data_IF_805760302408
#
_entry.id   IF_805760302408
#
_cell.length_a   1.000
_cell.length_b   1.000
_cell.length_c   1.000
_cell.angle_alpha   90.00
_cell.angle_beta   90.00
_cell.angle_gamma   90.00
#
_symmetry.space_group_name_H-M   'P 1'
#
loop_
_entity.id
_entity.type
_entity.pdbx_description
1 polymer ?
#
# COMPACT_ATOMS: atom_id res chain seq x y z
N UNK A 1 49.52 29.43 -8.69
CA UNK A 1 49.08 31.34 -9.07
C UNK A 1 48.13 31.27 -8.64
N UNK A 2 47.86 31.74 -7.72
CA UNK A 2 47.89 33.30 -6.74
C UNK A 2 46.48 33.61 -6.26
N UNK A 3 46.74 33.71 -4.92
CA UNK A 3 46.20 34.67 -4.24
C UNK A 3 44.92 35.68 -4.24
N UNK A 4 44.04 35.17 -2.84
CA UNK A 4 43.96 36.17 -1.35
C UNK A 4 43.78 37.41 -1.62
N UNK A 5 42.88 37.81 -0.79
CA UNK A 5 42.34 39.19 -0.19
C UNK A 5 41.14 39.71 -0.74
N UNK A 6 40.31 40.67 0.38
CA UNK A 6 40.56 41.63 1.37
C UNK A 6 39.19 41.28 2.48
N UNK A 7 39.80 41.29 3.50
CA UNK A 7 38.80 41.97 5.05
C UNK A 7 38.71 43.72 5.22
N UNK A 8 37.88 44.08 5.63
CA UNK A 8 38.26 45.40 6.34
C UNK A 8 36.75 45.58 6.99
N UNK A 9 37.54 46.15 8.42
CA UNK A 9 36.64 46.56 8.95
C UNK A 9 36.71 47.84 9.41
N UNK A 10 36.15 48.60 10.44
CA UNK A 10 36.41 49.57 10.99
C UNK A 10 35.43 51.08 10.87
N UNK A 11 34.55 51.69 12.47
CA UNK A 11 35.01 52.16 13.19
C UNK A 11 34.55 52.31 14.58
N UNK A 12 34.84 52.71 15.69
CA UNK A 12 34.30 53.09 16.77
C UNK A 12 33.64 54.45 17.23
N UNK A 13 33.10 55.22 18.07
CA UNK A 13 32.87 56.36 18.38
C UNK A 13 32.91 56.56 19.67
N UNK A 14 33.77 56.96 20.45
CA UNK A 14 33.71 56.80 22.04
C UNK A 14 33.68 58.52 22.53
N UNK A 15 33.11 59.39 23.38
CA UNK A 15 33.34 60.52 24.03
C UNK A 15 32.65 60.22 25.55
N UNK A 16 33.54 59.95 26.56
CA UNK A 16 33.87 61.05 27.83
C UNK A 16 32.42 61.77 28.29
N UNK A 17 32.23 61.54 29.69
CA UNK A 17 33.35 62.28 30.76
C UNK A 17 32.05 63.41 31.38
N UNK A 18 31.71 63.28 32.98
CA UNK A 18 31.01 64.21 33.57
C UNK A 18 31.14 63.74 34.89
N UNK A 19 32.15 63.82 35.90
CA UNK A 19 32.35 63.85 36.91
C UNK A 19 31.39 65.31 38.25
N UNK A 20 30.77 64.75 38.94
CA UNK A 20 30.23 65.50 40.26
C UNK A 20 29.81 64.69 41.52
N UNK A 21 30.97 65.21 42.62
CA UNK A 21 30.21 65.05 44.37
C UNK A 21 29.70 65.69 44.56
N UNK A 22 28.51 65.33 45.78
CA UNK A 22 27.90 65.62 47.09
C UNK A 22 26.67 65.12 46.79
N UNK A 23 25.47 65.14 48.07
CA UNK A 23 25.75 65.23 49.20
C UNK A 23 24.49 64.22 50.07
N UNK A 24 24.74 63.94 51.43
CA UNK A 24 23.75 63.23 52.27
C UNK A 24 22.90 64.06 52.12
N UNK A 25 21.59 63.70 51.91
CA UNK A 25 20.15 63.76 52.53
C UNK A 25 19.26 62.62 53.14
N UNK A 26 19.05 62.69 54.20
CA UNK A 26 18.67 61.65 55.20
C UNK A 26 16.86 62.03 55.13
N UNK A 27 16.08 61.43 54.07
CA UNK A 27 14.53 61.79 54.38
C UNK A 27 13.69 60.55 54.69
N UNK A 28 13.41 59.73 55.72
CA UNK A 28 11.74 59.28 55.78
C UNK A 28 11.01 58.96 55.20
N UNK A 29 10.49 57.79 54.93
CA UNK A 29 9.49 56.91 54.67
C UNK A 29 8.86 58.04 53.87
N UNK A 30 7.81 57.05 53.18
CA UNK A 30 6.65 57.02 52.96
C UNK A 30 6.39 55.15 51.55
N UNK A 31 5.39 54.56 52.55
CA UNK A 31 5.04 53.11 52.19
C UNK A 31 4.42 53.42 50.65
N UNK A 32 5.27 53.02 49.62
CA UNK A 32 4.49 52.68 48.57
C UNK A 32 4.09 51.16 48.46
N UNK A 33 2.84 50.66 48.57
CA UNK A 33 2.05 49.31 48.58
C UNK A 33 2.93 48.93 47.54
N UNK A 34 2.93 48.04 47.14
CA UNK A 34 3.33 47.02 45.73
C UNK A 34 2.40 46.06 45.58
N UNK A 35 1.34 45.89 44.84
CA UNK A 35 0.42 45.30 45.16
C UNK A 35 1.05 43.87 44.71
N UNK A 36 1.70 42.93 45.00
CA UNK A 36 2.16 41.61 44.35
C UNK A 36 0.97 40.68 44.55
N UNK A 37 0.75 40.65 43.32
CA UNK A 37 -0.63 39.81 42.96
C UNK A 37 0.39 38.32 43.45
N UNK A 38 -0.61 37.57 43.53
CA UNK A 38 -0.31 36.29 43.91
C UNK A 38 -0.26 35.69 43.13
N UNK A 39 1.08 34.98 42.35
CA UNK A 39 1.15 33.77 41.69
C UNK A 39 0.32 32.21 42.29
N UNK A 40 -0.36 32.44 41.27
CA UNK A 40 -0.98 30.71 41.99
C UNK A 40 -0.24 29.85 42.00
N UNK A 41 0.57 29.43 42.50
CA UNK A 41 1.66 28.05 42.05
C UNK A 41 0.82 26.78 42.35
N UNK A 42 0.77 26.16 40.67
CA UNK A 42 0.33 25.03 41.22
C UNK A 42 0.61 24.33 41.58
N UNK A 43 -0.10 23.84 42.68
CA UNK A 43 1.00 22.63 43.66
C UNK A 43 1.41 21.55 43.32
N UNK A 44 2.58 20.60 44.24
CA UNK A 44 2.75 19.85 43.33
C UNK A 44 2.22 18.47 43.37
N UNK A 45 1.01 18.48 43.79
CA UNK A 45 -0.07 17.11 43.71
C UNK A 45 -0.52 17.49 42.40
N UNK A 46 -1.35 18.51 42.46
CA UNK A 46 -1.58 19.22 40.94
C UNK A 46 -1.06 18.96 39.72
N UNK A 47 0.16 19.37 39.89
CA UNK A 47 1.51 18.71 38.58
C UNK A 47 1.28 17.32 38.16
N UNK A 48 1.46 16.72 39.59
CA UNK A 48 1.66 15.42 39.11
C UNK A 48 0.49 14.62 39.42
N UNK A 49 -1.07 15.13 39.67
CA UNK A 49 -1.93 14.58 38.80
C UNK A 49 -2.37 14.82 37.33
N UNK A 50 -1.49 16.10 37.09
CA UNK A 50 -1.76 16.28 35.42
C UNK A 50 -0.98 15.45 34.75
N UNK A 51 0.05 15.30 35.04
CA UNK A 51 1.76 14.49 34.28
C UNK A 51 1.08 12.76 34.67
N UNK A 52 1.03 12.55 35.55
CA UNK A 52 -0.19 10.62 35.79
C UNK A 52 -1.62 11.00 34.91
N UNK A 53 -2.34 11.56 34.39
CA UNK A 53 -3.62 11.84 33.78
C UNK A 53 -2.98 11.76 32.24
N UNK A 54 -1.94 12.86 31.90
CA UNK A 54 -1.26 12.80 30.73
C UNK A 54 -0.35 11.95 29.98
N UNK A 55 0.10 10.99 31.10
CA UNK A 55 0.96 9.70 31.07
C UNK A 55 0.17 8.61 30.55
N UNK A 56 -1.05 8.32 31.41
CA UNK A 56 -2.07 7.54 30.84
C UNK A 56 -3.08 7.50 29.94
N UNK A 57 -3.29 9.37 29.29
CA UNK A 57 -4.19 9.45 28.01
C UNK A 57 -3.36 8.95 27.03
N UNK A 58 -1.37 9.58 27.32
CA UNK A 58 -0.41 8.99 26.23
C UNK A 58 -0.50 7.50 25.85
N UNK A 59 -0.45 6.73 27.18
CA UNK A 59 -0.54 5.09 27.48
C UNK A 59 -1.62 4.40 26.32
N UNK A 60 -3.25 5.45 26.91
CA UNK A 60 -3.95 4.50 26.17
C UNK A 60 -3.97 5.26 24.67
N UNK A 61 -4.05 5.98 24.37
CA UNK A 61 -3.79 6.42 22.91
C UNK A 61 -2.85 5.55 22.22
N UNK A 62 -1.60 5.97 22.90
CA UNK A 62 -0.78 4.94 22.22
C UNK A 62 -0.92 3.26 22.26
N UNK A 63 -1.57 2.75 22.57
CA UNK A 63 -1.99 1.24 22.84
C UNK A 63 -2.87 0.60 22.44
N UNK A 64 -4.00 1.91 21.72
CA UNK A 64 -4.81 1.94 20.55
C UNK A 64 -4.91 1.94 19.34
N UNK A 65 -3.38 3.04 19.32
CA UNK A 65 -2.86 2.81 17.72
C UNK A 65 -1.15 2.70 17.82
N UNK A 66 -0.76 1.90 17.96
CA UNK A 66 0.73 1.89 18.31
C UNK A 66 1.40 2.33 16.99
N UNK A 67 2.32 3.14 17.25
CA UNK A 67 3.27 3.16 16.09
C UNK A 67 3.42 1.98 15.46
N UNK A 68 4.11 2.28 13.85
CA UNK A 68 4.19 1.17 12.61
C UNK A 68 5.27 0.25 13.29
N UNK A 69 6.83 0.59 13.37
CA UNK A 69 7.62 -0.37 14.17
C UNK A 69 7.62 -1.18 15.08
N UNK A 70 6.28 -0.85 15.87
CA UNK A 70 6.24 -1.66 17.37
C UNK A 70 4.65 -2.58 16.47
N UNK A 71 4.06 -2.25 15.87
CA UNK A 71 3.34 -2.74 14.95
C UNK A 71 4.23 -3.95 14.34
N UNK A 72 5.15 -3.61 13.73
CA UNK A 72 6.46 -4.88 13.08
C UNK A 72 6.49 -6.23 14.14
N UNK A 73 7.17 -5.95 15.18
CA UNK A 73 7.47 -6.48 16.20
C UNK A 73 6.86 -7.25 16.98
N UNK A 74 5.16 -6.27 17.37
CA UNK A 74 4.00 -7.12 17.52
C UNK A 74 3.22 -6.76 17.08
N UNK A 75 3.01 -8.00 16.11
CA UNK A 75 1.57 -7.79 15.15
C UNK A 75 0.56 -8.46 15.80
N UNK A 76 -0.27 -7.75 15.48
CA UNK A 76 -1.71 -7.82 15.46
C UNK A 76 -1.85 -9.09 16.11
N UNK A 77 -2.83 -10.03 17.35
CA UNK A 77 -3.06 -11.30 17.23
C UNK A 77 -4.71 -11.01 16.18
N UNK A 78 -4.94 -11.51 15.15
CA UNK A 78 -6.03 -11.95 14.29
C UNK A 78 -6.34 -13.64 14.59
N UNK A 79 -7.88 -13.54 14.48
CA UNK A 79 -8.62 -14.96 14.64
C UNK A 79 -7.56 -16.33 13.91
N UNK A 80 -7.55 -17.42 14.08
CA UNK A 80 -7.28 -18.13 13.25
C UNK A 80 -8.03 -17.83 12.03
N UNK A 81 -8.54 -18.76 10.69
CA UNK A 81 -9.36 -18.76 10.14
C UNK A 81 -9.78 -20.51 10.63
N UNK A 82 -11.02 -20.20 9.95
CA UNK A 82 -12.34 -21.52 10.31
C UNK A 82 -11.71 -22.53 9.70
N UNK A 83 -11.57 -23.48 11.10
CA UNK A 83 -10.85 -25.24 10.72
C UNK A 83 -11.26 -26.19 9.61
N UNK A 84 -12.50 -25.90 9.73
CA UNK A 84 -13.54 -26.71 8.15
C UNK A 84 -13.53 -25.83 7.06
N UNK A 85 -12.82 -25.83 6.13
CA UNK A 85 -13.12 -24.89 4.67
C UNK A 85 -14.47 -24.84 4.27
N UNK A 86 -15.56 -26.15 4.66
CA UNK A 86 -16.80 -26.57 4.16
C UNK A 86 -17.99 -26.08 5.20
N UNK A 87 -17.35 -25.94 6.32
CA UNK A 87 -18.66 -25.40 7.81
C UNK A 87 -19.20 -24.58 7.19
N UNK A 88 -20.42 -23.88 7.70
CA UNK A 88 -20.92 -23.14 7.64
C UNK A 88 -20.37 -21.21 8.26
N UNK A 89 -19.49 -21.52 8.94
CA UNK A 89 -18.36 -20.61 9.82
C UNK A 89 -17.48 -19.75 8.37
N UNK A 90 -17.27 -21.22 7.99
CA UNK A 90 -16.00 -20.46 6.45
C UNK A 90 -17.28 -20.24 5.18
N UNK A 91 -18.25 -20.55 5.43
CA UNK A 91 -18.92 -19.39 4.36
C UNK A 91 -19.47 -18.08 4.36
N UNK A 92 -19.96 -18.02 6.02
CA UNK A 92 -20.22 -16.98 6.59
C UNK A 92 -18.97 -15.70 6.95
N UNK A 93 -17.88 -16.72 7.18
CA UNK A 93 -16.57 -15.58 6.66
C UNK A 93 -16.82 -15.43 5.54
N UNK A 94 -16.55 -15.78 3.77
CA UNK A 94 -16.58 -15.72 3.22
C UNK A 94 -17.39 -14.57 2.39
N UNK A 95 -18.60 -14.51 2.59
CA UNK A 95 -19.60 -14.21 2.85
C UNK A 95 -19.43 -12.63 2.61
N UNK A 96 -18.80 -12.50 4.16
CA UNK A 96 -19.02 -11.19 4.63
C UNK A 96 -17.86 -10.48 3.84
N UNK A 97 -16.10 -11.18 3.70
CA UNK A 97 -15.73 -10.82 2.63
C UNK A 97 -15.96 -10.05 1.44
N UNK A 98 -16.74 -10.78 0.70
CA UNK A 98 -17.35 -10.86 -0.37
C UNK A 98 -18.53 -9.27 0.03
N UNK A 99 -19.01 -9.17 0.58
CA UNK A 99 -19.43 -7.78 1.09
C UNK A 99 -18.59 -6.93 1.30
N UNK A 100 -17.91 -7.08 1.91
CA UNK A 100 -16.70 -6.12 2.22
C UNK A 100 -16.19 -5.27 0.69
N UNK A 101 -15.56 -6.58 0.25
CA UNK A 101 -15.15 -6.20 -1.28
C UNK A 101 -15.77 -5.48 -2.14
N UNK A 102 -17.11 -5.58 -1.78
CA UNK A 102 -18.13 -5.17 -2.86
C UNK A 102 -18.44 -3.20 -2.26
N UNK A 103 -18.70 -3.17 -0.55
CA UNK A 103 -18.24 -2.09 -0.14
C UNK A 103 -17.26 -1.15 -0.24
N UNK A 104 -15.66 -1.58 -0.39
CA UNK A 104 -14.70 -0.91 -0.60
C UNK A 104 -14.75 0.48 -1.37
N UNK A 105 -14.46 2.20 -1.02
CA UNK A 105 -14.50 3.09 -1.20
C UNK A 105 -13.97 3.00 -2.27
N UNK A 106 -12.39 2.85 -2.58
CA UNK A 106 -11.83 2.38 -4.04
C UNK A 106 -12.69 1.85 -5.19
N UNK A 107 -13.03 0.59 -4.69
CA UNK A 107 -14.13 -0.08 -5.80
C UNK A 107 -15.15 0.84 -6.11
N UNK A 108 -15.72 1.01 -5.37
CA UNK A 108 -16.98 2.51 -6.04
C UNK A 108 -17.03 3.44 -6.75
N UNK A 109 -15.44 4.35 -6.35
CA UNK A 109 -15.36 5.28 -6.44
C UNK A 109 -14.47 4.58 -8.30
N UNK A 110 -14.11 3.38 -8.76
CA UNK A 110 -13.75 3.00 -10.05
C UNK A 110 -14.26 2.61 -10.95
N UNK A 111 -15.99 2.68 -10.41
CA UNK A 111 -16.83 2.23 -11.14
C UNK A 111 -18.17 3.63 -11.24
N UNK A 112 -17.44 4.27 -10.38
CA UNK A 112 -18.93 5.51 -11.13
C UNK A 112 -17.65 7.05 -11.73
N UNK A 113 -16.10 6.55 -11.87
CA UNK A 113 -15.66 7.75 -12.38
C UNK A 113 -15.79 7.73 -13.78
N UNK A 114 -15.50 9.17 -14.56
CA UNK A 114 -16.17 9.20 -15.77
C UNK A 114 -15.72 8.36 -16.73
N UNK A 115 -15.02 7.45 -16.92
CA UNK A 115 -13.61 6.33 -17.88
C UNK A 115 -14.62 5.11 -17.42
N UNK A 116 -15.40 4.95 -16.31
CA UNK A 116 -15.61 3.91 -16.17
C UNK A 116 -16.37 2.59 -16.98
N UNK A 117 -16.31 3.17 -17.92
CA UNK A 117 -17.30 2.21 -19.82
C UNK A 117 -15.86 1.52 -20.31
N UNK A 118 -14.81 2.50 -20.31
CA UNK A 118 -13.39 1.64 -20.29
C UNK A 118 -13.29 0.95 -19.64
N UNK A 119 -13.50 0.49 -18.90
CA UNK A 119 -13.50 -0.55 -18.01
C UNK A 119 -14.29 -1.97 -17.75
N UNK A 120 -13.93 -3.27 -17.85
CA UNK A 120 -15.13 -4.88 -17.47
C UNK A 120 -14.06 -5.01 -16.25
N UNK A 121 -15.34 -6.00 -15.20
CA UNK A 121 -14.62 -6.28 -13.99
C UNK A 121 -14.61 -8.38 -14.31
N UNK A 122 -14.07 -8.96 -14.04
CA UNK A 122 -13.94 -10.24 -13.96
C UNK A 122 -13.50 -10.89 -12.82
N UNK A 123 -13.93 -11.88 -12.63
CA UNK A 123 -13.35 -12.60 -11.35
C UNK A 123 -12.17 -14.18 -12.05
N UNK A 124 -10.88 -13.66 -12.06
CA UNK A 124 -9.72 -15.10 -12.31
C UNK A 124 -9.87 -16.34 -11.71
N UNK A 125 -9.81 -17.09 -12.37
CA UNK A 125 -9.78 -18.26 -11.75
C UNK A 125 -11.49 -19.38 -11.43
N UNK A 126 -12.10 -17.85 -11.38
CA UNK A 126 -13.75 -18.67 -10.77
C UNK A 126 -14.55 -19.69 -11.80
N UNK A 127 -14.23 -19.75 -12.69
CA UNK A 127 -14.71 -20.68 -13.42
C UNK A 127 -13.51 -21.85 -14.38
N UNK A 128 -12.57 -21.52 -13.46
CA UNK A 128 -11.38 -23.19 -13.76
C UNK A 128 -12.33 -24.75 -13.15
N UNK A 129 -12.17 -25.71 -14.15
CA UNK A 129 -13.12 -27.18 -14.06
C UNK A 129 -12.33 -27.45 -12.31
N UNK A 130 -12.57 -28.08 -11.37
CA UNK A 130 -11.95 -28.21 -10.38
C UNK A 130 -10.61 -28.96 -10.48
N UNK A 131 -10.54 -29.82 -11.32
CA UNK A 131 -9.29 -30.88 -11.62
C UNK A 131 -8.40 -30.11 -12.22
N UNK A 132 -8.42 -28.71 -12.41
CA UNK A 132 -7.27 -28.14 -13.48
C UNK A 132 -6.74 -26.56 -11.94
N UNK A 133 -7.89 -26.53 -11.68
CA UNK A 133 -7.85 -25.81 -10.34
C UNK A 133 -7.23 -26.56 -9.20
N UNK A 134 -7.19 -27.51 -8.87
CA UNK A 134 -6.13 -28.54 -7.80
C UNK A 134 -4.80 -28.69 -8.20
N UNK A 135 -4.70 -28.38 -9.51
CA UNK A 135 -3.22 -28.41 -9.65
C UNK A 135 -2.59 -27.24 -10.10
N UNK A 136 -3.24 -26.03 -9.46
CA UNK A 136 -2.61 -24.45 -9.84
C UNK A 136 -2.53 -23.93 -8.33
N UNK A 137 -1.88 -23.00 -8.16
CA UNK A 137 -1.31 -23.10 -6.85
C UNK A 137 -2.03 -22.01 -6.42
N UNK A 138 -2.80 -21.22 -6.95
CA UNK A 138 -3.85 -19.83 -6.73
C UNK A 138 -5.25 -20.10 -6.61
N UNK A 139 -5.29 -20.88 -7.88
CA UNK A 139 -6.78 -21.19 -7.27
C UNK A 139 -7.09 -22.73 -6.69
N UNK A 140 -5.94 -23.59 -6.42
CA UNK A 140 -6.02 -24.73 -5.92
C UNK A 140 -5.67 -24.76 -4.36
N UNK A 141 -4.22 -24.86 -4.50
CA UNK A 141 -3.37 -24.87 -2.86
C UNK A 141 -3.71 -24.03 -1.97
N UNK A 142 -3.01 -22.62 -2.52
CA UNK A 142 -3.66 -21.41 -1.68
C UNK A 142 -5.17 -20.83 -1.56
N UNK A 143 -6.28 -21.92 -2.50
CA UNK A 143 -7.54 -21.43 -1.89
C UNK A 143 -8.38 -21.74 -0.48
N UNK A 144 -8.77 -21.00 0.02
CA UNK A 144 -9.91 -20.80 1.18
C UNK A 144 -10.08 -20.29 2.25
N UNK A 145 -10.75 -20.31 3.45
CA UNK A 145 -10.65 -19.46 4.72
C UNK A 145 -9.33 -19.14 5.03
N UNK A 146 -9.53 -17.32 5.33
CA UNK A 146 -7.56 -17.45 6.05
C UNK A 146 -6.65 -17.60 5.05
N UNK A 147 -6.33 -18.05 3.31
CA UNK A 147 -5.36 -18.03 2.58
C UNK A 147 -6.27 -17.24 1.75
N UNK A 148 -6.07 -16.84 0.35
CA UNK A 148 -6.42 -16.51 -0.65
C UNK A 148 -8.51 -16.87 -0.59
N UNK A 149 -9.28 -15.99 0.01
CA UNK A 149 -11.10 -16.76 0.34
C UNK A 149 -11.80 -16.44 -0.48
N UNK A 150 -11.75 -15.01 -1.24
CA UNK A 150 -12.18 -14.90 -2.50
C UNK A 150 -11.46 -14.60 -3.85
N UNK A 151 -12.38 -15.41 -4.90
CA UNK A 151 -12.02 -15.32 -6.35
C UNK A 151 -11.02 -13.39 -6.61
N UNK A 152 -10.11 -13.06 -7.01
CA UNK A 152 -9.79 -11.84 -7.39
C UNK A 152 -10.50 -11.01 -8.08
N UNK A 153 -11.23 -9.77 -8.01
CA UNK A 153 -11.77 -8.88 -8.82
C UNK A 153 -10.63 -8.42 -9.63
N UNK A 154 -10.92 -8.50 -10.48
CA UNK A 154 -10.04 -7.24 -11.53
C UNK A 154 -11.15 -6.91 -12.03
N UNK A 155 -10.74 -5.20 -12.38
CA UNK A 155 -10.76 -4.25 -13.26
C UNK A 155 -9.94 -4.04 -14.16
N UNK A 156 -10.19 -4.09 -15.35
CA UNK A 156 -9.23 -4.13 -16.45
C UNK A 156 -9.85 -3.22 -17.97
N UNK A 157 -8.56 -3.02 -18.16
CA UNK A 157 -9.37 -1.74 -19.13
C UNK A 157 -9.19 -2.25 -20.51
N UNK A 158 -10.18 -2.27 -21.57
CA UNK A 158 -10.46 -2.83 -22.49
C UNK A 158 -9.72 -2.74 -23.58
N UNK A 159 -8.70 -1.88 -23.51
CA UNK A 159 -7.38 -2.07 -24.47
C UNK A 159 -6.17 -3.08 -23.74
N UNK A 160 -6.63 -3.63 -22.18
CA UNK A 160 -5.75 -4.78 -21.91
C UNK A 160 -4.44 -3.92 -21.60
N UNK A 161 -4.18 -3.06 -21.93
CA UNK A 161 -3.38 -1.95 -21.34
C UNK A 161 -3.27 -2.04 -19.64
N UNK A 162 -4.05 -1.74 -19.05
CA UNK A 162 -4.30 -1.66 -17.74
C UNK A 162 -5.02 -2.42 -16.56
N UNK A 163 -4.83 -2.83 -15.67
CA UNK A 163 -5.54 -3.81 -14.89
C UNK A 163 -5.51 -3.21 -13.26
N UNK A 164 -6.65 -3.33 -12.28
CA UNK A 164 -6.21 -2.93 -11.39
C UNK A 164 -7.24 -4.72 -10.47
N UNK A 165 -6.59 -5.06 -9.88
CA UNK A 165 -6.91 -6.25 -9.19
C UNK A 165 -6.71 -5.76 -7.74
N UNK A 166 -8.60 -6.42 -6.82
CA UNK A 166 -8.69 -6.67 -5.55
C UNK A 166 -8.70 -7.97 -5.07
N UNK A 167 -7.68 -7.84 -3.89
CA UNK A 167 -7.15 -9.39 -3.46
C UNK A 167 -7.55 -9.21 -1.99
N UNK A 168 -7.74 -10.35 -1.50
CA UNK A 168 -7.96 -10.61 0.21
C UNK A 168 -6.58 -11.00 0.48
N UNK A 169 -5.85 -11.29 1.08
CA UNK A 169 -4.75 -11.95 1.64
C UNK A 169 -4.78 -12.46 3.23
N UNK A 170 -5.09 -13.74 3.61
CA UNK A 170 -5.55 -14.09 5.00
C UNK A 170 -3.91 -14.34 5.65
N UNK A 171 -4.36 -14.52 6.73
CA UNK A 171 -3.05 -15.08 7.94
C UNK A 171 -2.74 -15.90 7.38
N UNK A 172 -3.28 -17.16 6.42
CA UNK A 172 -2.53 -18.32 6.24
C UNK A 172 -1.17 -18.33 5.16
N UNK A 173 -1.17 -16.77 5.12
CA UNK A 173 0.03 -16.55 3.57
C UNK A 173 0.93 -15.82 4.41
N UNK A 174 1.28 -15.81 5.42
CA UNK A 174 2.12 -14.99 6.56
C UNK A 174 3.24 -15.46 6.34
N UNK A 175 4.64 -15.25 6.24
CA UNK A 175 5.89 -15.65 6.36
C UNK A 175 6.38 -15.49 7.86
N UNK A 176 6.24 -14.18 8.67
CA UNK A 176 6.53 -13.46 9.69
C UNK A 176 5.04 -13.72 10.36
N UNK A 177 4.60 -13.63 11.25
CA UNK A 177 3.19 -13.39 12.49
C UNK A 177 2.68 -11.87 11.82
N UNK A 178 1.68 -12.07 11.18
CA UNK A 178 0.88 -11.31 10.99
C UNK A 178 0.92 -10.60 9.45
N UNK A 179 2.48 -10.51 8.60
CA UNK A 179 2.98 -10.29 7.81
C UNK A 179 2.83 -11.20 6.55
N UNK A 180 1.95 -10.89 5.75
CA UNK A 180 2.04 -11.82 4.41
C UNK A 180 3.55 -11.91 3.91
N UNK A 181 3.68 -13.06 3.75
CA UNK A 181 4.86 -13.75 3.01
C UNK A 181 5.14 -12.91 1.64
N UNK A 182 6.61 -12.75 1.61
CA UNK A 182 7.19 -11.83 0.25
C UNK A 182 7.08 -12.66 -0.87
N UNK A 183 7.59 -13.35 -0.71
CA UNK A 183 6.91 -14.91 -1.74
C UNK A 183 5.23 -14.80 -2.33
N UNK A 184 4.63 -14.73 -1.41
CA UNK A 184 2.94 -14.75 -1.76
C UNK A 184 2.59 -13.40 -2.35
N UNK A 185 3.29 -12.20 -2.32
CA UNK A 185 3.19 -10.70 -2.68
C UNK A 185 3.86 -10.90 -4.48
N UNK A 186 5.07 -11.72 -4.54
CA UNK A 186 5.67 -12.29 -5.60
C UNK A 186 4.67 -13.08 -6.63
N UNK A 187 4.38 -13.80 -6.10
CA UNK A 187 2.87 -14.22 -6.69
C UNK A 187 2.35 -13.72 -7.38
N UNK A 188 1.45 -13.09 -6.41
CA UNK A 188 0.17 -12.30 -7.04
C UNK A 188 0.72 -11.01 -7.90
N UNK A 189 2.15 -10.96 -8.00
CA UNK A 189 2.26 -9.63 -9.18
C UNK A 189 2.80 -10.72 -10.06
N UNK A 190 2.93 -11.98 -9.81
CA UNK A 190 3.72 -12.68 -11.24
C UNK A 190 2.28 -12.83 -12.09
N UNK A 191 1.43 -13.42 -11.41
CA UNK A 191 -0.05 -13.48 -11.62
C UNK A 191 -1.20 -12.00 -12.64
N UNK A 192 -0.77 -11.00 -12.35
CA UNK A 192 -1.66 -10.15 -12.54
C UNK A 192 -0.68 -9.05 -13.51
N UNK A 193 0.93 -9.31 -13.59
CA UNK A 193 1.33 -8.74 -14.47
C UNK A 193 1.70 -9.57 -15.93
N UNK A 194 1.22 -10.78 -15.50
CA UNK A 194 1.28 -12.40 -16.54
C UNK A 194 -0.17 -12.14 -17.31
N UNK A 195 -1.42 -11.35 -16.83
CA UNK A 195 -2.31 -11.37 -17.35
C UNK A 195 -2.27 -10.23 -18.25
N UNK A 196 -1.71 -9.21 -18.13
CA UNK A 196 -1.79 -7.96 -19.18
C UNK A 196 -0.54 -8.41 -20.22
N UNK A 197 0.29 -8.66 -19.65
CA UNK A 197 1.22 -9.24 -20.96
C UNK A 197 0.72 -10.58 -21.68
N UNK A 198 -0.18 -11.66 -21.45
CA UNK A 198 -0.26 -12.60 -22.12
C UNK A 198 -1.35 -12.48 -23.35
N UNK A 199 -2.67 -11.39 -22.56
CA UNK A 199 -3.60 -10.66 -23.35
C UNK A 199 -3.04 -9.76 -24.75
N UNK A 200 -1.31 -9.07 -24.40
CA UNK A 200 -0.72 -8.55 -25.95
C UNK A 200 0.18 -9.41 -26.32
N UNK A 201 0.01 -10.61 -25.93
CA UNK A 201 1.07 -11.24 -26.94
C UNK A 201 0.54 -12.03 -28.26
N UNK A 202 1.19 -12.15 -29.55
CA UNK A 202 0.66 -12.65 -30.63
C UNK A 202 -0.63 -13.73 -30.08
N UNK A 203 0.44 -14.91 -29.50
CA UNK A 203 -0.40 -16.13 -29.15
C UNK A 203 -1.38 -16.07 -28.29
N UNK A 204 -1.09 -14.78 -27.81
CA UNK A 204 -2.00 -14.98 -26.34
C UNK A 204 -1.47 -16.06 -24.91
N UNK A 205 0.03 -16.70 -25.18
CA UNK A 205 0.92 -17.47 -24.41
C UNK A 205 1.72 -16.64 -24.24
N UNK A 206 2.26 -16.98 -22.63
CA UNK A 206 3.57 -16.31 -22.33
C UNK A 206 3.82 -16.95 -21.10
N UNK A 207 5.36 -17.05 -21.18
CA UNK A 207 6.25 -17.33 -19.70
C UNK A 207 6.54 -16.32 -19.21
N UNK A 208 7.12 -15.82 -17.38
CA UNK A 208 7.73 -15.31 -17.20
C UNK A 208 8.69 -15.46 -17.16
N UNK A 209 9.61 -14.48 -17.92
CA UNK A 209 11.58 -14.59 -17.81
C UNK A 209 12.05 -13.70 -16.86
N UNK A 210 11.65 -12.43 -16.79
CA UNK A 210 12.13 -12.39 -15.61
C UNK A 210 11.04 -11.53 -14.76
N UNK A 211 11.05 -11.33 -13.35
CA UNK A 211 10.67 -10.59 -12.04
C UNK A 211 11.67 -10.05 -11.42
N UNK A 212 11.75 -8.82 -11.02
CA UNK A 212 12.06 -7.87 -10.06
C UNK A 212 10.82 -7.48 -9.69
N UNK A 213 11.40 -7.28 -8.32
CA UNK A 213 10.72 -6.84 -6.74
C UNK A 213 11.53 -5.95 -6.31
N UNK A 214 10.99 -4.79 -5.66
CA UNK A 214 11.22 -4.04 -4.75
C UNK A 214 9.99 -3.80 -3.40
N UNK A 215 10.41 -4.38 -2.28
CA UNK A 215 9.33 -4.84 -0.95
C UNK A 215 9.82 -3.12 -0.57
N UNK A 216 8.90 -2.30 -0.11
CA UNK A 216 8.76 -1.08 0.08
C UNK A 216 8.26 -0.99 2.09
N UNK A 217 6.91 -1.77 1.94
CA UNK A 217 6.59 -1.90 3.44
C UNK A 217 5.64 -2.91 3.86
N UNK A 218 5.78 -3.36 4.46
CA UNK A 218 5.42 -4.65 5.49
C UNK A 218 4.03 -4.48 5.14
N UNK A 219 3.41 -5.68 4.20
CA UNK A 219 2.10 -5.77 4.09
C UNK A 219 1.57 -6.92 5.19
N UNK A 220 0.50 -6.19 6.00
CA UNK A 220 -0.12 -7.16 6.96
C UNK A 220 -1.49 -7.67 6.29
N UNK A 221 -1.23 -9.08 7.07
CA UNK A 221 -2.87 -10.58 6.63
C UNK A 221 -3.92 -9.56 7.25
N UNK A 222 -5.03 -9.77 6.54
CA UNK A 222 -6.43 -9.96 6.96
C UNK A 222 -7.08 -8.46 6.21
N UNK A 223 -6.66 -8.43 5.41
CA UNK A 223 -6.86 -6.95 4.54
C UNK A 223 -6.95 -7.09 3.33
N UNK A 224 -7.51 -6.26 2.70
CA UNK A 224 -7.50 -6.18 0.79
C UNK A 224 -6.55 -4.80 0.42
N UNK A 225 -5.15 -5.94 -0.55
CA UNK A 225 -4.48 -5.16 -1.09
C UNK A 225 -5.52 -4.84 -2.44
N UNK A 226 -4.29 -3.81 -3.11
CA UNK A 226 -4.46 -3.81 -4.63
C UNK A 226 -3.78 -3.44 -5.40
N UNK A 227 -3.59 -4.73 -6.64
CA UNK A 227 -2.73 -4.82 -7.56
C UNK A 227 -3.02 -3.89 -8.81
N UNK A 228 -2.35 -2.95 -9.20
CA UNK A 228 -2.20 -2.58 -10.18
C UNK A 228 -1.44 -2.26 -11.20
N UNK A 229 -1.53 -2.58 -12.28
CA UNK A 229 -0.50 -2.98 -13.53
C UNK A 229 -0.68 -2.47 -14.75
N UNK A 230 0.46 -2.11 -15.14
CA UNK A 230 0.18 -1.75 -17.16
C UNK A 230 1.47 -2.15 -17.52
N UNK A 231 1.01 -2.00 -19.09
CA UNK A 231 2.04 -2.68 -19.96
C UNK A 231 2.91 -1.20 -20.41
N UNK A 232 4.08 -1.45 -19.88
CA UNK A 232 5.29 -1.08 -20.79
C UNK A 232 5.77 -0.36 -21.84
N UNK A 233 5.77 -2.19 -22.78
CA UNK A 233 6.32 -2.40 -23.91
C UNK A 233 5.88 -3.94 -24.48
N UNK A 234 5.17 -3.82 -26.02
CA UNK A 234 5.11 -5.08 -27.08
C UNK A 234 6.15 -4.99 -27.85
N UNK A 235 7.25 -5.90 -27.63
CA UNK A 235 8.44 -6.17 -28.86
C UNK A 235 8.30 -7.42 -29.26
N UNK A 236 7.68 -7.76 -30.43
CA UNK A 236 7.01 -9.11 -31.16
C UNK A 236 6.86 -10.22 -30.10
N UNK A 237 8.09 -11.20 -29.83
CA UNK A 237 7.57 -12.04 -28.63
C UNK A 237 7.47 -11.84 -27.26
N UNK A 238 8.17 -10.52 -26.90
CA UNK A 238 8.40 -9.84 -25.49
C UNK A 238 7.39 -8.97 -25.33
N UNK A 239 6.45 -8.94 -23.90
CA UNK A 239 6.23 -8.09 -23.27
C UNK A 239 6.18 -7.71 -21.66
N UNK A 240 6.79 -6.44 -21.87
CA UNK A 240 6.87 -5.85 -20.08
C UNK A 240 6.02 -5.32 -19.96
N UNK A 241 5.84 -5.41 -18.28
CA UNK A 241 4.64 -5.11 -17.54
C UNK A 241 5.44 -4.52 -16.12
N UNK A 242 4.75 -3.39 -15.51
CA UNK A 242 5.25 -2.38 -14.57
C UNK A 242 3.91 -2.85 -13.53
N UNK A 243 4.20 -2.79 -12.73
CA UNK A 243 2.99 -2.97 -11.19
C UNK A 243 3.66 -2.93 -10.00
N UNK A 244 2.40 -3.07 -9.39
CA UNK A 244 2.45 -2.06 -7.61
C UNK A 244 1.17 -2.94 -6.80
N UNK A 245 1.73 -2.86 -5.99
CA UNK A 245 0.88 -3.50 -4.61
C UNK A 245 0.67 -2.83 -3.13
N UNK A 246 -0.67 -2.11 -3.38
CA UNK A 246 -0.81 -0.98 -2.16
C UNK A 246 -1.44 -1.05 -1.63
N UNK A 247 -1.82 -0.91 -0.72
CA UNK A 247 -2.79 -1.09 0.61
C UNK A 247 -4.07 -0.18 0.74
N UNK A 248 -5.57 -0.18 1.14
CA UNK A 248 -6.74 0.58 0.92
C UNK A 248 -5.94 2.31 0.72
N UNK A 249 -5.17 2.54 1.95
CA UNK A 249 -4.73 4.17 2.33
C UNK A 249 -4.06 4.59 0.66
N UNK A 250 -3.30 3.48 0.08
CA UNK A 250 -2.68 3.83 -0.71
C UNK A 250 -1.61 3.61 -0.52
N UNK A 251 -0.61 3.29 0.36
CA UNK A 251 0.78 3.10 0.85
C UNK A 251 1.33 1.67 -0.39
N UNK A 252 2.43 2.47 -1.06
CA UNK A 252 3.28 1.30 -1.78
C UNK A 252 3.52 0.13 -0.71
N UNK A 253 3.20 -1.13 -0.73
CA UNK A 253 3.88 -2.41 -0.62
C UNK A 253 5.08 -2.33 -1.58
N UNK A 254 4.78 -2.75 -2.27
CA UNK A 254 5.91 -4.24 -3.22
C UNK A 254 5.52 -3.19 -4.34
N UNK A 255 6.79 -2.80 -5.36
CA UNK A 255 7.04 -2.45 -6.89
C UNK A 255 7.28 -3.44 -7.32
N UNK A 256 6.69 -3.97 -8.76
CA UNK A 256 7.67 -5.19 -9.42
C UNK A 256 7.68 -4.45 -11.05
N UNK A 257 8.52 -5.36 -12.09
CA UNK A 257 8.54 -5.05 -12.96
C UNK A 257 8.89 -6.38 -14.26
N UNK A 258 8.03 -6.91 -14.63
CA UNK A 258 8.29 -8.43 -15.36
C UNK A 258 8.07 -8.18 -16.76
N UNK A 259 9.13 -9.58 -17.42
CA UNK A 259 9.39 -9.48 -18.75
C UNK A 259 9.20 -10.91 -19.12
N UNK A 260 7.61 -11.26 -19.92
CA UNK A 260 6.94 -12.16 -20.45
C UNK A 260 7.33 -12.53 -21.94
N UNK A 261 7.54 -13.45 -22.26
CA UNK A 261 7.89 -14.01 -23.54
C UNK A 261 6.89 -15.09 -24.03
N UNK A 262 6.78 -15.17 -25.20
CA UNK A 262 6.34 -16.12 -25.84
C UNK A 262 6.71 -17.25 -26.24
N UNK A 263 6.47 -18.67 -25.70
CA UNK A 263 7.26 -19.73 -26.60
C UNK A 263 7.10 -19.64 -27.78
N UNK A 264 8.41 -20.30 -28.56
CA UNK A 264 8.58 -20.67 -30.16
C UNK A 264 6.80 -21.74 -30.22
N UNK A 265 6.80 -22.64 -29.52
CA UNK A 265 5.89 -23.36 -29.60
C UNK A 265 4.20 -23.26 -29.09
N UNK A 266 4.14 -21.50 -28.46
CA UNK A 266 2.91 -21.20 -28.52
C UNK A 266 1.83 -21.41 -29.54
N UNK A 267 1.95 -21.69 -30.56
CA UNK A 267 1.24 -21.68 -31.77
C UNK A 267 0.62 -23.27 -31.79
N UNK A 268 0.90 -23.99 -30.68
CA UNK A 268 0.52 -25.83 -30.73
C UNK A 268 -0.01 -25.88 -29.33
N UNK A 269 -0.34 -24.62 -28.29
CA UNK A 269 -1.05 -24.57 -27.20
C UNK A 269 -2.27 -24.00 -27.08
N UNK A 270 -3.55 -24.79 -26.79
CA UNK A 270 -4.54 -24.52 -26.98
C UNK A 270 -4.83 -23.01 -25.97
N UNK A 271 -5.13 -22.28 -26.31
CA UNK A 271 -5.31 -20.59 -25.33
C UNK A 271 -6.43 -20.68 -24.75
N UNK A 272 -7.77 -21.62 -24.89
CA UNK A 272 -8.86 -21.85 -23.86
C UNK A 272 -9.02 -22.07 -22.97
N UNK A 273 -7.55 -22.32 -21.70
CA UNK A 273 -7.42 -22.01 -20.25
C UNK A 273 -6.65 -21.35 -20.23
N UNK A 274 -5.69 -20.51 -20.91
CA UNK A 274 -5.38 -19.33 -20.05
C UNK A 274 -6.65 -18.13 -20.28
N UNK A 275 -7.44 -18.24 -21.53
CA UNK A 275 -8.55 -17.33 -21.56
C UNK A 275 -9.31 -17.10 -20.09
N UNK A 276 -9.98 -18.67 -19.75
CA UNK A 276 -11.00 -19.27 -18.97
C UNK A 276 -10.15 -18.74 -17.43
N UNK A 277 -9.09 -19.02 -17.27
CA UNK A 277 -8.22 -18.32 -16.40
C UNK A 277 -8.18 -17.10 -15.78
N UNK A 278 -8.04 -16.63 -17.00
CA UNK A 278 -7.92 -14.77 -16.80
C UNK A 278 -9.48 -14.06 -16.81
N UNK A 279 -10.54 -15.28 -17.25
CA UNK A 279 -11.87 -14.71 -16.95
C UNK A 279 -12.26 -13.69 -18.34
N UNK A 280 -11.84 -13.52 -18.84
CA UNK A 280 -12.01 -12.80 -20.55
C UNK A 280 -13.25 -12.73 -21.00
N UNK A 281 -14.23 -11.80 -20.98
CA UNK A 281 -15.62 -11.70 -21.18
C UNK A 281 -15.36 -12.34 -23.21
N UNK A 282 -16.22 -12.85 -23.03
CA UNK A 282 -16.44 -13.44 -24.69
C UNK A 282 -16.64 -12.59 -25.70
N UNK A 283 -16.29 -11.22 -25.67
CA UNK A 283 -16.27 -10.37 -26.92
C UNK A 283 -14.40 -10.20 -26.54
N UNK A 284 -13.39 -10.55 -28.05
CA UNK A 284 -12.34 -9.97 -28.01
C UNK A 284 -11.54 -8.73 -27.46
N UNK A 285 -10.66 -8.66 -26.55
CA UNK A 285 -9.88 -7.08 -26.92
C UNK A 285 -9.54 -6.23 -27.70
N UNK A 286 -9.88 -5.02 -27.98
CA UNK A 286 -9.12 -4.62 -29.17
C UNK A 286 -8.04 -4.72 -28.89
N UNK A 287 -7.07 -4.91 -29.74
CA UNK A 287 -5.24 -5.22 -29.33
C UNK A 287 -4.30 -4.24 -29.74
N UNK A 288 -3.98 -3.65 -28.95
CA UNK A 288 -2.90 -2.26 -28.88
C UNK A 288 -1.89 -2.84 -30.24
N UNK A 289 -1.51 -4.69 -29.86
CA UNK A 289 -0.58 -4.99 -30.62
C UNK A 289 -0.61 -5.13 -32.14
N UNK A 290 -1.92 -4.65 -32.62
CA UNK A 290 -2.40 -4.63 -34.24
C UNK A 290 -1.65 -3.45 -34.80
N UNK A 291 -1.02 -2.64 -33.96
CA UNK A 291 -0.29 -1.31 -35.17
C UNK A 291 -0.76 0.24 -34.99
N UNK A 292 -2.02 0.01 -33.94
CA UNK A 292 -2.61 1.54 -33.60
C UNK A 292 -1.52 2.78 -32.95
N UNK A 293 -1.15 3.41 -33.56
CA UNK A 293 -0.19 4.38 -33.09
C UNK A 293 -0.74 4.91 -31.45
N UNK A 294 -0.38 5.12 -30.55
CA UNK A 294 -0.56 6.03 -29.60
C UNK A 294 -1.00 7.31 -29.79
N UNK A 295 -1.93 7.80 -30.00
CA UNK A 295 -2.16 9.48 -29.82
C UNK A 295 -1.49 10.00 -29.15
N UNK A 296 -1.18 11.33 -29.81
CA UNK A 296 -0.47 12.35 -28.45
C UNK A 296 -1.46 12.83 -27.37
#
# INVERSE_FOLDING_TARGET
MSSIFQQTSITRRRLFQGISRSQKRVNSRAASTSSTTPSRGISTITTLSLVAGASLGCYTIGSMYPPTPLQLLYPRPAPPPPADPYSAESRAYTEALEAELQSLPILRELRTRADAEEWYETRPHQHLPENVAANTLSAGSLRGPGKLALFPLARVKKDESEAIVFVHVGRGLCGHDGIVHGGMLATLLDEALARNAFTNLPAKIGVTATLSLDYRAPTRADQFIVVKTQLVEVKGRKATVAGRVEDLEGTLLVSAKGLFVQPKYAKLLDPKLIRLNLGEPGQAPVLIADGDKLSK
#
